data_IF_097994479605
#
_entry.id   IF_097994479605
#
_cell.length_a   1.000
_cell.length_b   1.000
_cell.length_c   1.000
_cell.angle_alpha   90.00
_cell.angle_beta   90.00
_cell.angle_gamma   90.00
#
_symmetry.space_group_name_H-M   'P 1'
#
loop_
_entity.id
_entity.type
_entity.pdbx_description
1 polymer ?
#
# COMPACT_ATOMS: atom_id res chain seq x y z
N UNK A 1 -9.23 -90.63 15.23
CA UNK A 1 -9.07 -88.94 15.50
C UNK A 1 -8.74 -88.45 14.54
N UNK A 2 -9.34 -86.87 14.74
CA UNK A 2 -9.86 -86.07 13.40
C UNK A 2 -9.19 -86.31 11.86
N UNK A 3 -9.58 -86.12 10.90
CA UNK A 3 -9.48 -85.27 9.54
C UNK A 3 -9.38 -84.08 9.29
N UNK A 4 -8.25 -83.63 9.54
CA UNK A 4 -7.80 -82.23 9.14
C UNK A 4 -8.55 -81.55 7.46
N UNK A 5 -9.74 -80.70 7.70
CA UNK A 5 -10.12 -80.22 6.59
C UNK A 5 -9.32 -79.29 5.72
N UNK A 6 -9.29 -79.52 4.71
CA UNK A 6 -8.75 -78.79 3.51
C UNK A 6 -9.23 -77.11 3.28
N UNK A 7 -8.76 -75.60 3.20
CA UNK A 7 -9.30 -74.60 2.98
C UNK A 7 -8.73 -74.11 2.21
N UNK A 8 -9.28 -73.24 1.23
CA UNK A 8 -9.60 -73.17 -0.14
C UNK A 8 -8.09 -71.83 -0.80
N UNK A 9 -8.18 -71.62 -1.84
CA UNK A 9 -7.35 -70.93 -2.45
C UNK A 9 -7.31 -69.68 -2.21
N UNK A 10 -6.71 -68.76 -2.02
CA UNK A 10 -7.04 -67.01 -2.19
C UNK A 10 -6.93 -66.47 -3.67
N UNK A 11 -8.32 -66.31 -4.08
CA UNK A 11 -8.68 -65.82 -5.38
C UNK A 11 -8.09 -64.64 -5.35
N UNK A 12 -7.00 -63.83 -6.55
CA UNK A 12 -6.40 -62.19 -6.65
C UNK A 12 -7.59 -61.41 -7.02
N UNK A 13 -8.00 -61.13 -6.31
CA UNK A 13 -8.66 -59.39 -6.01
C UNK A 13 -7.59 -58.94 -6.71
N UNK A 14 -7.69 -58.19 -7.71
CA UNK A 14 -6.97 -56.97 -8.01
C UNK A 14 -7.94 -55.45 -7.83
N UNK A 15 -7.32 -55.21 -6.22
CA UNK A 15 -7.89 -54.16 -5.50
C UNK A 15 -7.08 -52.96 -6.76
N UNK A 16 -7.80 -52.28 -7.61
CA UNK A 16 -7.56 -51.14 -8.17
C UNK A 16 -7.98 -50.02 -6.89
N UNK A 17 -7.07 -49.53 -5.71
CA UNK A 17 -7.08 -47.84 -6.02
C UNK A 17 -7.35 -46.61 -6.92
N UNK A 18 -8.80 -46.63 -7.10
CA UNK A 18 -8.79 -45.53 -7.99
C UNK A 18 -8.76 -44.52 -6.89
N UNK A 19 -7.85 -43.72 -6.88
CA UNK A 19 -7.28 -42.29 -5.98
C UNK A 19 -8.35 -41.29 -6.34
N UNK A 20 -9.41 -41.09 -5.94
CA UNK A 20 -10.19 -40.00 -5.92
C UNK A 20 -9.21 -38.78 -5.63
N UNK A 21 -8.61 -38.15 -6.45
CA UNK A 21 -8.37 -36.95 -6.69
C UNK A 21 -9.30 -36.05 -6.29
N UNK A 22 -10.33 -35.53 -5.59
CA UNK A 22 -10.97 -34.44 -6.00
C UNK A 22 -9.62 -33.10 -5.67
N UNK A 23 -8.96 -32.67 -6.42
CA UNK A 23 -8.41 -31.51 -6.88
C UNK A 23 -9.84 -30.42 -7.24
N UNK A 24 -10.32 -30.50 -5.61
CA UNK A 24 -10.91 -28.77 -5.48
C UNK A 24 -9.95 -27.59 -6.18
N UNK A 25 -9.47 -27.45 -7.31
CA UNK A 25 -9.14 -26.05 -7.48
C UNK A 25 -9.95 -24.69 -7.51
N UNK A 26 -9.30 -24.20 -5.72
CA UNK A 26 -9.98 -22.80 -5.88
C UNK A 26 -9.09 -22.35 -6.57
N UNK A 27 -9.61 -22.19 -7.98
CA UNK A 27 -9.31 -21.34 -9.06
C UNK A 27 -9.70 -20.11 -7.55
N UNK A 28 -8.81 -19.75 -7.03
CA UNK A 28 -8.64 -17.74 -6.21
C UNK A 28 -8.15 -17.19 -7.76
N UNK A 29 -9.59 -16.99 -8.07
CA UNK A 29 -9.50 -15.84 -9.18
C UNK A 29 -8.76 -14.59 -8.85
N UNK A 30 -7.34 -14.69 -9.09
CA UNK A 30 -6.95 -13.36 -8.62
C UNK A 30 -7.47 -11.79 -9.61
N UNK A 31 -8.37 -11.67 -8.54
CA UNK A 31 -9.16 -10.10 -9.14
C UNK A 31 -8.06 -9.30 -8.82
N UNK A 32 -7.96 -8.40 -10.16
CA UNK A 32 -6.49 -7.50 -10.35
C UNK A 32 -7.09 -6.42 -9.33
N UNK A 33 -6.16 -6.65 -8.35
CA UNK A 33 -6.16 -5.46 -7.05
C UNK A 33 -6.62 -4.38 -7.69
N UNK A 34 -7.89 -3.81 -7.91
CA UNK A 34 -8.30 -2.35 -8.43
C UNK A 34 -7.66 -1.43 -7.71
N UNK A 35 -6.57 -0.97 -8.62
CA UNK A 35 -5.87 0.77 -8.18
C UNK A 35 -6.92 1.34 -7.97
N UNK A 36 -7.78 1.89 -6.83
CA UNK A 36 -8.58 2.63 -6.67
C UNK A 36 -8.48 3.57 -7.97
N UNK A 37 -9.39 3.73 -8.84
CA UNK A 37 -9.57 4.48 -10.10
C UNK A 37 -9.79 5.71 -9.39
N UNK A 38 -8.62 6.95 -9.27
CA UNK A 38 -8.39 8.23 -9.04
C UNK A 38 -9.30 9.05 -9.38
N UNK A 39 -10.77 9.79 -9.06
CA UNK A 39 -11.55 10.10 -9.92
C UNK A 39 -11.15 12.03 -9.41
N UNK A 40 -10.09 12.43 -9.79
CA UNK A 40 -9.56 14.00 -9.74
C UNK A 40 -8.98 14.28 -11.06
N UNK A 41 -8.18 15.53 -10.66
CA UNK A 41 -7.82 16.09 -12.44
C UNK A 41 -6.70 14.99 -13.23
N UNK A 42 -6.48 15.60 -14.03
CA UNK A 42 -5.39 14.46 -15.06
C UNK A 42 -3.76 14.60 -14.01
N UNK A 43 -3.21 13.84 -13.89
CA UNK A 43 -2.01 13.92 -13.42
C UNK A 43 -1.00 14.37 -13.82
N UNK A 44 -0.31 15.03 -14.72
CA UNK A 44 1.12 14.99 -15.78
C UNK A 44 1.95 13.95 -14.83
N UNK A 45 2.38 12.93 -15.85
CA UNK A 45 3.47 12.08 -15.88
C UNK A 45 4.91 12.14 -15.95
N UNK A 46 5.84 12.82 -15.03
CA UNK A 46 7.12 12.75 -15.38
C UNK A 46 7.93 11.44 -15.04
N UNK A 47 8.01 10.94 -16.54
CA UNK A 47 8.85 9.94 -16.11
C UNK A 47 10.51 10.49 -16.03
N UNK A 48 11.16 10.04 -15.19
CA UNK A 48 12.81 10.19 -15.24
C UNK A 48 13.55 9.17 -16.27
N UNK A 49 14.30 9.83 -17.07
CA UNK A 49 14.84 9.34 -18.99
C UNK A 49 16.26 8.81 -17.56
N UNK A 50 16.20 7.63 -17.23
CA UNK A 50 17.86 6.86 -16.61
C UNK A 50 17.72 6.04 -16.31
N UNK A 51 16.42 5.50 -15.32
CA UNK A 51 16.11 4.35 -14.53
C UNK A 51 14.94 3.25 -14.51
N UNK A 52 14.21 3.89 -15.26
CA UNK A 52 12.82 3.03 -15.25
C UNK A 52 11.99 3.69 -14.24
N UNK A 53 12.17 4.35 -13.20
CA UNK A 53 11.25 5.31 -12.28
C UNK A 53 10.28 6.15 -13.09
N UNK A 54 9.17 5.71 -12.01
CA UNK A 54 7.84 6.67 -12.38
C UNK A 54 7.53 7.11 -11.62
N UNK A 55 7.39 9.11 -11.93
CA UNK A 55 6.74 9.91 -11.15
C UNK A 55 5.69 10.27 -11.43
N UNK A 56 4.47 9.99 -10.85
CA UNK A 56 3.38 11.07 -11.28
C UNK A 56 2.83 12.52 -10.91
N UNK A 57 3.11 13.62 -11.26
CA UNK A 57 3.15 14.60 -10.38
C UNK A 57 2.49 15.56 -11.20
N UNK A 58 0.87 15.70 -11.12
CA UNK A 58 0.13 17.12 -11.59
C UNK A 58 0.83 18.29 -11.86
N UNK A 59 -0.25 18.90 -11.86
CA UNK A 59 0.31 20.32 -11.34
C UNK A 59 1.37 20.59 -10.34
N UNK A 60 1.16 20.19 -9.20
CA UNK A 60 2.29 19.90 -8.18
C UNK A 60 3.72 19.89 -8.21
N UNK A 61 4.53 19.52 -9.26
CA UNK A 61 6.13 19.37 -9.39
C UNK A 61 6.47 20.37 -9.88
N UNK A 62 5.68 21.32 -11.12
CA UNK A 62 6.27 22.48 -11.92
C UNK A 62 6.61 23.24 -10.86
N UNK A 63 6.71 23.45 -9.61
CA UNK A 63 6.78 24.55 -8.29
C UNK A 63 7.38 24.00 -7.17
N UNK A 64 7.67 22.27 -7.52
CA UNK A 64 8.86 21.98 -6.57
C UNK A 64 10.14 22.37 -6.08
N UNK A 65 10.66 23.21 -5.23
CA UNK A 65 12.18 23.48 -4.76
C UNK A 65 13.01 22.27 -4.79
N UNK A 66 14.13 22.71 -4.91
CA UNK A 66 15.43 21.40 -5.14
C UNK A 66 15.50 20.75 -3.86
N UNK A 67 15.34 20.81 -2.46
CA UNK A 67 15.11 19.96 -1.44
C UNK A 67 14.05 18.78 -1.73
N UNK A 68 12.68 19.31 -2.24
CA UNK A 68 11.88 18.15 -2.14
C UNK A 68 12.15 17.06 -3.54
N UNK A 69 12.74 17.73 -4.77
CA UNK A 69 12.79 16.81 -5.63
C UNK A 69 13.97 16.11 -5.36
N UNK A 70 15.37 16.49 -4.71
CA UNK A 70 15.83 15.56 -3.35
C UNK A 70 15.51 14.43 -3.21
N UNK A 71 14.63 15.12 -2.37
CA UNK A 71 13.69 13.88 -1.27
C UNK A 71 12.87 12.90 -2.04
N UNK A 72 12.05 13.31 -3.54
CA UNK A 72 11.62 12.29 -3.97
C UNK A 72 13.19 11.49 -4.50
N UNK A 73 13.81 11.74 -5.08
CA UNK A 73 14.89 11.04 -6.17
C UNK A 73 15.41 9.91 -4.87
N UNK A 74 15.72 10.39 -3.77
CA UNK A 74 16.04 9.77 -2.88
C UNK A 74 14.97 8.06 -2.39
N UNK A 75 13.79 8.94 -1.92
CA UNK A 75 12.86 7.82 -2.15
C UNK A 75 12.53 6.75 -3.18
N UNK A 76 12.67 7.46 -4.44
CA UNK A 76 12.42 6.49 -5.53
C UNK A 76 13.81 5.60 -5.96
N UNK A 77 14.74 5.86 -5.53
CA UNK A 77 16.04 5.39 -4.93
C UNK A 77 15.79 4.09 -3.91
N UNK A 78 15.42 4.20 -2.99
CA UNK A 78 15.03 3.14 -1.48
C UNK A 78 14.00 2.12 -2.18
N UNK A 79 13.13 2.49 -3.39
CA UNK A 79 12.32 1.71 -3.62
C UNK A 79 13.00 0.30 -4.65
N UNK A 80 14.11 0.82 -5.30
CA UNK A 80 14.60 -0.10 -6.43
C UNK A 80 15.54 -1.36 -5.34
N UNK A 81 15.67 -1.02 -4.26
CA UNK A 81 15.92 -2.18 -3.58
C UNK A 81 17.48 -2.74 -4.10
N UNK A 82 17.41 -3.79 -3.67
CA UNK A 82 19.04 -4.42 -4.00
C UNK A 82 18.98 -5.34 -5.02
N UNK A 83 18.08 -5.94 -5.55
CA UNK A 83 17.42 -6.55 -6.52
C UNK A 83 17.52 -5.62 -7.99
N UNK A 84 18.82 -6.08 -8.87
CA UNK A 84 18.98 -5.43 -10.19
C UNK A 84 17.36 -5.67 -11.05
N UNK A 85 17.10 -7.20 -11.06
CA UNK A 85 15.95 -6.96 -11.79
C UNK A 85 14.46 -5.96 -10.87
N UNK A 86 14.97 -5.33 -9.74
CA UNK A 86 13.91 -4.39 -9.27
C UNK A 86 14.24 -3.16 -9.49
N UNK A 87 15.24 -3.15 -10.36
CA UNK A 87 15.77 -1.68 -11.24
C UNK A 87 15.12 -0.75 -11.83
N UNK A 88 14.21 0.29 -11.48
CA UNK A 88 13.11 1.37 -11.60
C UNK A 88 11.61 1.10 -11.82
N UNK A 89 11.63 -0.20 -10.77
CA UNK A 89 10.02 -0.37 -10.34
C UNK A 89 9.62 0.61 -9.17
N UNK A 90 10.34 1.12 -8.74
CA UNK A 90 9.95 2.17 -8.02
C UNK A 90 9.36 3.50 -8.85
N UNK A 91 8.26 3.41 -7.91
CA UNK A 91 6.87 4.66 -8.44
C UNK A 91 6.51 4.91 -6.70
N UNK A 92 6.66 6.70 -6.89
CA UNK A 92 6.06 7.85 -6.04
C UNK A 92 4.99 8.64 -7.04
N UNK A 93 3.45 8.59 -6.29
CA UNK A 93 2.76 9.15 -7.33
C UNK A 93 2.45 10.51 -6.35
N UNK A 94 2.79 11.82 -6.78
CA UNK A 94 2.57 12.98 -5.81
C UNK A 94 1.15 13.69 -6.02
N UNK A 95 0.16 13.06 -5.03
CA UNK A 95 -0.85 14.15 -5.37
C UNK A 95 -1.11 15.86 -5.07
N UNK A 96 -0.97 15.98 -3.73
CA UNK A 96 -0.93 17.10 -2.96
C UNK A 96 0.47 17.62 -2.66
N UNK A 97 1.17 19.03 -2.64
CA UNK A 97 2.20 19.54 -2.20
C UNK A 97 1.41 20.65 -1.14
N UNK A 98 2.69 21.40 -0.66
CA UNK A 98 2.45 22.87 -0.23
C UNK A 98 4.06 22.92 0.37
N UNK A 99 4.74 24.27 -0.05
CA UNK A 99 5.73 24.69 0.25
C UNK A 99 6.14 24.93 1.40
N UNK A 100 4.98 25.15 2.44
CA UNK A 100 4.79 25.12 4.07
C UNK A 100 5.63 23.74 4.66
N UNK A 101 5.40 22.66 3.65
CA UNK A 101 6.12 21.27 4.26
C UNK A 101 5.17 20.28 4.71
N UNK A 102 4.54 20.30 3.26
CA UNK A 102 3.47 18.80 3.62
C UNK A 102 3.13 18.28 1.98
N UNK A 103 2.96 17.06 1.79
CA UNK A 103 2.60 16.44 0.73
C UNK A 103 2.09 14.92 0.96
N UNK A 104 0.87 15.01 -0.13
CA UNK A 104 0.19 13.88 -0.12
C UNK A 104 0.75 12.56 -1.21
N UNK A 105 1.13 11.42 -0.72
CA UNK A 105 1.93 10.84 -1.85
C UNK A 105 0.89 8.81 -1.79
N UNK A 106 -0.30 8.87 -2.21
CA UNK A 106 -0.85 8.06 -2.62
C UNK A 106 -0.82 6.77 -3.50
N UNK A 107 0.04 5.89 -3.39
CA UNK A 107 0.47 4.85 -4.16
C UNK A 107 2.24 5.25 -4.41
N UNK A 108 2.75 4.61 -2.94
CA UNK A 108 4.16 4.68 -3.18
C UNK A 108 4.33 3.02 -3.13
N UNK A 109 5.93 2.73 -3.58
CA UNK A 109 6.25 1.78 -3.32
C UNK A 109 6.87 0.60 -5.02
N UNK A 110 7.07 -0.67 -5.26
CA UNK A 110 7.89 -0.92 -5.84
C UNK A 110 6.58 -1.51 -6.43
N UNK A 111 6.41 -2.35 -7.94
CA UNK A 111 5.13 -2.88 -8.75
C UNK A 111 6.01 -3.69 -10.03
N UNK A 112 5.15 -4.03 -10.81
CA UNK A 112 5.52 -4.76 -11.79
C UNK A 112 6.98 -4.53 -12.46
N UNK A 113 8.06 -5.69 -12.09
CA UNK A 113 7.76 -6.62 -11.60
C UNK A 113 7.90 -7.37 -10.26
N UNK A 114 8.15 -6.19 -9.51
CA UNK A 114 8.39 -6.64 -8.35
C UNK A 114 7.43 -6.03 -7.30
N UNK A 115 6.45 -7.13 -6.47
CA UNK A 115 5.84 -7.16 -5.53
C UNK A 115 5.97 -6.47 -4.00
N UNK A 116 5.72 -4.94 -4.23
CA UNK A 116 6.27 -4.36 -3.20
C UNK A 116 5.52 -3.30 -2.79
N UNK A 117 4.84 -2.82 -3.26
CA UNK A 117 3.77 -1.89 -3.79
C UNK A 117 2.66 -1.38 -3.19
N UNK A 118 2.49 -0.24 -3.44
CA UNK A 118 0.63 0.32 -2.99
C UNK A 118 0.56 0.94 -1.43
N UNK A 119 1.09 1.47 -1.12
CA UNK A 119 1.02 2.05 0.28
C UNK A 119 0.91 3.63 -0.35
N UNK A 120 0.25 4.30 0.91
CA UNK A 120 -0.07 5.76 1.32
C UNK A 120 1.10 6.41 2.17
N UNK A 121 1.04 7.53 1.90
CA UNK A 121 2.29 8.40 2.93
C UNK A 121 2.06 9.73 2.47
N UNK A 122 2.22 10.19 3.81
CA UNK A 122 2.57 11.72 3.94
C UNK A 122 3.86 11.94 4.22
N UNK A 123 4.24 13.18 3.44
CA UNK A 123 5.93 13.55 3.57
C UNK A 123 5.27 14.82 4.64
N UNK A 124 6.25 14.83 5.53
CA UNK A 124 6.22 16.08 6.13
C UNK A 124 7.43 17.10 6.11
N UNK A 125 7.67 18.51 5.96
CA UNK A 125 8.89 18.83 6.43
C UNK A 125 8.86 19.48 7.89
N UNK A 126 10.64 18.99 8.33
CA UNK A 126 10.72 18.92 9.74
C UNK A 126 12.34 19.97 9.40
N UNK A 127 12.33 20.86 10.46
CA UNK A 127 13.83 21.22 9.86
C UNK A 127 14.49 21.61 8.51
N UNK A 128 13.66 22.06 7.88
CA UNK A 128 13.90 22.34 6.31
C UNK A 128 14.29 20.91 5.84
N UNK A 129 14.09 19.47 6.21
CA UNK A 129 14.20 18.72 5.66
C UNK A 129 13.36 17.92 5.59
N UNK A 130 12.81 16.88 4.51
CA UNK A 130 11.70 15.79 4.42
C UNK A 130 11.81 14.70 3.89
N UNK A 131 10.90 14.31 4.48
CA UNK A 131 11.13 12.69 4.84
C UNK A 131 9.39 12.07 5.03
N UNK A 132 9.29 10.96 5.21
CA UNK A 132 7.78 10.05 5.73
C UNK A 132 7.71 9.60 7.08
N UNK A 133 7.45 10.15 7.95
CA UNK A 133 7.41 9.52 9.55
C UNK A 133 6.88 8.27 9.28
N UNK A 134 7.14 7.63 10.18
CA UNK A 134 6.49 5.77 10.09
C UNK A 134 5.45 5.80 10.21
N UNK A 135 5.21 6.49 10.83
CA UNK A 135 3.37 6.47 11.65
C UNK A 135 2.01 7.42 10.44
N UNK A 136 3.06 7.92 9.67
CA UNK A 136 2.37 8.43 8.23
C UNK A 136 2.36 7.71 7.09
N UNK A 137 2.97 6.61 7.32
CA UNK A 137 2.73 5.10 5.87
C UNK A 137 2.49 4.34 5.80
N UNK A 138 1.34 3.75 5.31
CA UNK A 138 0.75 1.99 5.68
C UNK A 138 -0.24 1.88 4.30
N UNK A 139 -0.24 0.76 4.47
CA UNK A 139 -1.35 0.19 3.57
C UNK A 139 -3.17 0.78 3.98
N UNK A 140 -3.39 0.83 5.12
CA UNK A 140 -4.39 1.37 5.64
C UNK A 140 -4.26 2.86 5.62
N UNK A 141 -5.53 3.11 6.15
CA UNK A 141 -6.22 4.54 6.88
C UNK A 141 -4.77 5.03 7.48
N UNK A 142 -4.79 6.25 7.62
CA UNK A 142 -3.82 6.73 8.82
C UNK A 142 -4.74 6.89 9.93
N UNK A 143 -4.25 6.83 11.24
CA UNK A 143 -4.57 7.34 12.32
C UNK A 143 -4.70 8.91 12.70
N UNK A 144 -6.20 9.13 12.89
CA UNK A 144 -6.67 10.76 12.99
C UNK A 144 -5.62 11.44 13.51
N UNK A 145 -5.06 11.02 15.19
CA UNK A 145 -3.77 11.05 15.87
C UNK A 145 -2.64 11.30 15.59
N UNK A 146 -2.22 10.67 14.62
CA UNK A 146 -0.46 10.73 13.95
C UNK A 146 -1.17 11.97 12.99
N UNK A 147 -1.81 11.73 12.06
CA UNK A 147 -2.12 13.22 10.67
C UNK A 147 -1.86 14.29 11.73
N UNK A 148 -2.72 14.60 13.20
CA UNK A 148 -2.82 15.64 13.94
C UNK A 148 -1.83 16.02 14.79
N UNK A 149 -0.78 14.91 15.32
CA UNK A 149 0.74 15.48 16.02
C UNK A 149 1.71 15.63 15.08
N UNK A 150 1.84 15.60 13.74
CA UNK A 150 2.17 16.15 12.51
C UNK A 150 1.92 17.16 12.36
N UNK A 151 0.69 18.24 12.70
CA UNK A 151 -0.29 18.95 12.17
C UNK A 151 -0.59 18.84 10.48
N UNK A 152 -0.73 17.64 10.13
CA UNK A 152 -0.92 17.38 8.85
C UNK A 152 -2.65 18.25 8.53
N UNK A 153 -2.27 19.19 7.56
CA UNK A 153 -3.52 19.74 7.18
C UNK A 153 -4.79 19.45 6.45
N UNK A 154 -5.95 18.88 6.70
CA UNK A 154 -6.97 18.57 6.32
C UNK A 154 -6.96 18.67 4.55
N UNK A 155 -6.21 19.73 4.33
CA UNK A 155 -6.07 20.51 2.56
C UNK A 155 -5.48 19.34 1.75
N UNK A 156 -4.14 18.44 2.63
CA UNK A 156 -3.21 17.55 2.09
C UNK A 156 -3.99 16.50 2.15
N UNK A 157 -4.49 15.85 3.52
CA UNK A 157 -4.91 14.46 3.81
C UNK A 157 -6.88 14.62 3.66
N UNK A 158 -7.15 14.03 2.62
CA UNK A 158 -8.81 14.67 2.27
C UNK A 158 -9.54 12.79 2.41
N UNK A 159 -8.34 11.64 2.71
CA UNK A 159 -8.85 10.81 2.87
C UNK A 159 -9.88 10.83 4.94
N UNK A 160 -10.31 9.26 4.99
CA UNK A 160 -10.58 8.93 6.07
C UNK A 160 -9.55 8.38 6.69
N UNK A 161 -9.75 8.58 8.14
CA UNK A 161 -8.71 8.65 9.19
C UNK A 161 -9.26 7.63 10.21
N UNK A 162 -8.68 6.44 11.13
CA UNK A 162 -8.98 5.39 11.76
C UNK A 162 -8.98 6.43 13.53
N UNK A 163 -10.03 7.02 14.08
CA UNK A 163 -10.10 7.10 15.52
C UNK A 163 -9.17 6.21 16.59
N UNK A 164 -8.99 6.17 17.66
CA UNK A 164 -8.40 5.42 18.84
C UNK A 164 -9.39 4.28 19.00
N UNK A 165 -10.58 4.47 18.86
CA UNK A 165 -11.88 2.96 18.87
C UNK A 165 -11.34 2.50 17.45
N UNK A 166 -10.88 2.28 16.24
CA UNK A 166 -10.75 1.41 15.27
C UNK A 166 -11.95 2.35 14.05
N UNK A 167 -12.72 2.68 14.62
CA UNK A 167 -13.59 3.49 13.21
C UNK A 167 -13.02 4.58 12.63
N UNK A 168 -13.31 4.41 10.99
CA UNK A 168 -12.86 5.59 10.35
C UNK A 168 -14.24 6.69 10.17
N UNK A 169 -13.48 8.32 10.44
CA UNK A 169 -14.10 9.31 9.81
C UNK A 169 -13.38 9.93 9.13
N UNK A 170 -14.11 10.76 8.58
CA UNK A 170 -13.42 12.00 7.91
C UNK A 170 -12.30 13.01 8.60
N UNK A 171 -10.99 13.23 8.17
CA UNK A 171 -10.36 13.51 8.90
C UNK A 171 -10.16 14.80 8.62
N UNK A 172 -10.89 15.60 8.14
CA UNK A 172 -11.51 17.20 8.03
C UNK A 172 -12.21 17.20 8.94
N UNK A 173 -12.96 16.56 9.36
CA UNK A 173 -14.54 16.55 10.68
C UNK A 173 -13.67 16.39 11.30
N UNK A 174 -12.99 15.21 11.58
CA UNK A 174 -12.20 14.75 13.03
C UNK A 174 -11.67 16.30 13.54
N UNK A 175 -11.00 16.74 12.49
CA UNK A 175 -9.71 17.97 12.74
C UNK A 175 -10.25 19.48 13.41
N UNK A 176 -11.51 19.75 12.69
CA UNK A 176 -11.99 20.89 13.04
C UNK A 176 -12.85 20.91 14.03
N UNK A 177 -13.74 19.12 14.72
CA UNK A 177 -14.50 19.01 15.76
C UNK A 177 -13.48 18.46 16.90
N UNK A 178 -12.04 18.89 17.11
CA UNK A 178 -11.52 18.51 18.40
C UNK A 178 -12.37 18.84 19.62
N UNK A 179 -13.44 18.37 20.25
CA UNK A 179 -14.29 17.79 20.97
C UNK A 179 -12.89 16.45 21.53
N UNK A 180 -12.46 16.97 22.68
CA UNK A 180 -11.31 16.08 23.43
C UNK A 180 -12.43 14.60 23.09
N UNK A 181 -11.11 13.34 23.68
CA UNK A 181 -11.37 11.92 23.67
C UNK A 181 -12.93 11.58 24.67
N UNK A 182 -13.18 12.79 25.23
CA UNK A 182 -14.62 12.24 25.96
C UNK A 182 -15.78 13.46 25.49
N UNK A 183 -15.51 13.71 24.03
CA UNK A 183 -16.73 14.67 23.84
C UNK A 183 -17.29 15.74 24.11
N UNK A 184 -16.01 16.42 24.78
CA UNK A 184 -16.57 18.07 25.35
C UNK A 184 -16.07 18.89 23.90
N UNK A 185 -17.12 19.93 23.71
CA UNK A 185 -16.52 21.12 22.59
C UNK A 185 -15.61 22.06 23.55
N UNK A 186 -14.34 22.43 22.73
CA UNK A 186 -13.89 23.54 23.79
C UNK A 186 -14.72 25.16 22.43
#
# INVERSE_FOLDING_TARGET
MAQKPRRPRPSRLRSGVTAIAVAAGLLASAAPASAGMYDGPPVDTRTWKGEGRTLHTGDAVKVAGKPFNRFLTRTLAALDGDDPACAGSGTVVLKKWRSDGYAWLPNVGSFAPCPGGGYYAVAVRTDGRWSIPRELGGQELLQCTDLSSYSVPPAIYRQDCFVPTGKAVAYRDWYWNKVDDRGNRR
#
